data_IF_812459618838
#
_entry.id   IF_812459618838
#
_cell.length_a   1.000
_cell.length_b   1.000
_cell.length_c   1.000
_cell.angle_alpha   90.00
_cell.angle_beta   90.00
_cell.angle_gamma   90.00
#
_symmetry.space_group_name_H-M   'P 1'
#
loop_
_entity.id
_entity.type
_entity.pdbx_description
1 polymer ?
#
# COMPACT_ATOMS: atom_id res chain seq x y z
N UNK A 1 58.66 -44.56 -5.24
CA UNK A 1 57.56 -43.38 -5.71
C UNK A 1 58.31 -42.28 -5.22
N UNK A 2 58.38 -40.92 -6.17
CA UNK A 2 59.28 -39.64 -6.04
C UNK A 2 58.16 -38.75 -5.13
N UNK A 3 58.79 -38.12 -4.60
CA UNK A 3 58.71 -37.13 -3.49
C UNK A 3 57.50 -36.15 -4.37
N UNK A 4 57.27 -35.83 -5.40
CA UNK A 4 56.67 -34.87 -6.40
C UNK A 4 55.17 -35.47 -6.08
N UNK A 5 54.89 -37.10 -6.64
CA UNK A 5 53.77 -37.79 -6.38
C UNK A 5 53.16 -37.26 -5.24
N UNK A 6 53.61 -37.39 -3.88
CA UNK A 6 52.96 -37.04 -2.84
C UNK A 6 52.26 -35.68 -2.69
N UNK A 7 53.35 -34.81 -2.71
CA UNK A 7 52.66 -33.66 -3.03
C UNK A 7 51.59 -32.94 -4.23
N UNK A 8 51.57 -33.60 -5.03
CA UNK A 8 50.44 -33.49 -5.61
C UNK A 8 49.32 -34.07 -4.75
N UNK A 9 49.22 -35.13 -4.54
CA UNK A 9 47.89 -35.95 -3.41
C UNK A 9 47.56 -35.11 -2.33
N UNK A 10 48.80 -34.05 -1.35
CA UNK A 10 48.12 -33.57 -0.38
C UNK A 10 47.84 -32.60 -1.26
N UNK A 11 47.93 -32.00 -2.06
CA UNK A 11 46.81 -30.66 -2.77
C UNK A 11 46.00 -30.98 -3.20
N UNK A 12 45.31 -32.38 -3.84
CA UNK A 12 44.44 -32.79 -3.91
C UNK A 12 43.36 -33.48 -3.01
N UNK A 13 44.00 -33.47 -2.00
CA UNK A 13 42.88 -33.71 -0.32
C UNK A 13 42.98 -32.22 0.05
N UNK A 14 43.75 -31.74 0.21
CA UNK A 14 43.32 -29.94 0.80
C UNK A 14 42.70 -29.62 -0.20
N UNK A 15 42.17 -29.59 -1.27
CA UNK A 15 41.23 -28.92 -2.30
C UNK A 15 39.86 -29.42 -2.04
N UNK A 16 40.13 -30.84 -1.78
CA UNK A 16 38.61 -31.67 -1.46
C UNK A 16 38.02 -31.59 0.10
N UNK A 17 39.26 -31.18 0.72
CA UNK A 17 38.64 -30.59 2.04
C UNK A 17 37.92 -29.00 2.54
N UNK A 18 38.71 -27.96 1.64
CA UNK A 18 38.08 -27.37 0.99
C UNK A 18 36.79 -26.67 0.49
N UNK A 19 36.65 -27.77 -0.71
CA UNK A 19 35.46 -27.91 -1.34
C UNK A 19 34.77 -28.72 -0.34
N UNK A 20 34.52 -29.59 0.51
CA UNK A 20 33.67 -29.92 1.34
C UNK A 20 33.19 -29.35 2.65
N UNK A 21 34.35 -28.43 2.69
CA UNK A 21 34.24 -27.37 4.37
C UNK A 21 33.06 -26.55 3.40
N UNK A 22 32.91 -25.86 2.38
CA UNK A 22 32.35 -25.05 1.48
C UNK A 22 31.04 -25.62 1.04
N UNK A 23 31.03 -26.49 0.82
CA UNK A 23 29.81 -27.50 1.00
C UNK A 23 28.98 -27.62 2.32
N UNK A 24 29.57 -28.05 3.16
CA UNK A 24 28.68 -27.95 4.48
C UNK A 24 28.39 -26.76 4.88
N UNK A 25 29.09 -25.85 4.55
CA UNK A 25 28.33 -24.42 4.87
C UNK A 25 26.79 -24.40 3.79
N UNK A 26 25.94 -24.50 4.54
CA UNK A 26 24.49 -24.56 3.80
C UNK A 26 24.06 -23.45 3.40
N UNK A 27 23.87 -23.24 2.06
CA UNK A 27 23.52 -22.44 1.34
C UNK A 27 22.19 -21.68 1.95
N UNK A 28 22.10 -20.70 2.83
CA UNK A 28 20.79 -19.82 3.59
C UNK A 28 19.90 -20.64 2.30
N UNK A 29 18.42 -20.87 2.78
CA UNK A 29 17.42 -21.59 1.55
C UNK A 29 17.20 -19.93 0.80
N UNK A 30 17.34 -20.46 -0.49
CA UNK A 30 16.89 -19.08 -1.52
C UNK A 30 15.88 -18.59 -1.41
N UNK A 31 14.52 -19.21 -0.40
CA UNK A 31 13.51 -18.57 -0.20
C UNK A 31 13.65 -17.51 0.55
N UNK A 32 14.21 -17.25 1.10
CA UNK A 32 14.78 -15.91 1.90
C UNK A 32 15.00 -14.52 0.79
N UNK A 33 15.68 -14.77 -0.06
CA UNK A 33 16.21 -14.09 -1.06
C UNK A 33 14.49 -13.51 -2.18
N UNK A 34 13.99 -14.27 -2.01
CA UNK A 34 12.58 -14.04 -3.09
C UNK A 34 11.79 -13.28 -1.84
N UNK A 35 11.35 -13.67 -0.83
CA UNK A 35 10.41 -13.08 -0.17
C UNK A 35 11.50 -11.57 0.71
N UNK A 36 13.01 -11.17 0.69
CA UNK A 36 12.70 -10.03 0.89
C UNK A 36 12.86 -9.18 -0.04
N UNK A 37 12.80 -9.84 -1.36
CA UNK A 37 12.72 -8.75 -3.12
C UNK A 37 11.32 -8.57 -2.82
N UNK A 38 10.32 -9.17 -2.65
CA UNK A 38 8.76 -9.16 -2.74
C UNK A 38 8.28 -8.37 -1.76
N UNK A 39 9.26 -8.05 -0.25
CA UNK A 39 8.73 -7.64 0.40
C UNK A 39 8.91 -5.90 0.58
N UNK A 40 9.43 -5.59 -0.35
CA UNK A 40 10.04 -3.86 -0.38
C UNK A 40 8.49 -3.25 -1.52
N UNK A 41 8.50 -3.97 -2.88
CA UNK A 41 7.22 -3.57 -3.50
C UNK A 41 5.99 -4.12 -3.28
N UNK A 42 6.13 -5.02 -2.08
CA UNK A 42 4.64 -5.28 -1.09
C UNK A 42 4.47 -4.15 -0.03
N UNK A 43 5.21 -3.76 0.34
CA UNK A 43 5.09 -2.88 1.85
C UNK A 43 4.55 -1.59 0.77
N UNK A 44 4.90 -1.32 -0.76
CA UNK A 44 4.97 -0.03 -1.25
C UNK A 44 3.53 -0.11 -1.68
N UNK A 45 3.01 -1.22 -2.26
CA UNK A 45 1.27 -1.30 -2.14
C UNK A 45 0.32 -1.32 -0.68
N UNK A 46 0.98 -2.28 -0.21
CA UNK A 46 0.18 -2.47 1.20
C UNK A 46 0.20 -1.11 1.86
N UNK A 47 1.47 -0.07 1.47
CA UNK A 47 0.64 1.26 2.23
C UNK A 47 -0.06 2.30 1.01
N UNK A 48 0.12 2.02 -0.34
CA UNK A 48 -1.11 2.50 -1.34
C UNK A 48 -2.72 2.33 -0.41
N UNK A 49 -2.75 0.79 -0.38
CA UNK A 49 -3.68 0.61 0.05
C UNK A 49 -4.20 0.95 1.07
N UNK A 50 -3.82 0.94 2.54
CA UNK A 50 -3.67 1.59 3.42
C UNK A 50 -4.67 2.86 3.25
N UNK A 51 -3.62 4.18 2.76
CA UNK A 51 -4.07 5.08 2.52
C UNK A 51 -4.93 5.48 1.94
N UNK A 52 -5.57 4.47 0.70
CA UNK A 52 -6.84 4.35 0.33
C UNK A 52 -8.34 3.60 1.08
N UNK A 53 -7.75 2.81 2.15
CA UNK A 53 -8.73 2.33 3.15
C UNK A 53 -9.26 3.42 4.03
N UNK A 54 -8.51 4.61 4.48
CA UNK A 54 -8.50 5.29 5.44
C UNK A 54 -9.52 6.24 4.88
N UNK A 55 -9.38 6.60 3.71
CA UNK A 55 -10.29 7.77 2.60
C UNK A 55 -11.73 7.37 2.40
N UNK A 56 -12.05 6.03 2.77
CA UNK A 56 -12.74 5.01 2.32
C UNK A 56 -14.00 5.44 3.89
N UNK A 57 -12.99 4.79 5.09
CA UNK A 57 -13.51 4.91 6.52
C UNK A 57 -13.92 6.37 6.79
N UNK A 58 -13.27 7.21 6.41
CA UNK A 58 -13.61 8.67 6.71
C UNK A 58 -14.58 8.94 5.81
N UNK A 59 -15.37 8.41 4.49
CA UNK A 59 -16.47 9.30 4.13
C UNK A 59 -17.27 8.02 4.65
N UNK A 60 -17.05 7.38 4.89
CA UNK A 60 -18.37 5.99 5.76
C UNK A 60 -18.60 7.01 7.22
N UNK A 61 -17.83 7.14 7.89
CA UNK A 61 -18.24 8.11 9.27
C UNK A 61 -18.70 9.52 9.09
N UNK A 62 -18.31 10.07 7.95
CA UNK A 62 -18.79 11.60 7.30
C UNK A 62 -20.50 10.85 7.25
N UNK A 63 -20.51 9.93 6.24
CA UNK A 63 -21.98 9.99 5.97
C UNK A 63 -23.00 9.11 7.46
N UNK A 64 -22.30 8.71 8.17
CA UNK A 64 -23.32 8.32 9.53
C UNK A 64 -23.34 9.29 10.20
N UNK A 65 -22.50 10.67 10.42
CA UNK A 65 -22.88 11.38 11.12
C UNK A 65 -23.76 12.28 10.35
N UNK A 66 -23.51 12.62 9.14
CA UNK A 66 -24.41 13.98 8.31
C UNK A 66 -25.46 13.19 7.63
N UNK A 67 -25.35 11.91 7.35
CA UNK A 67 -26.19 11.63 6.14
C UNK A 67 -25.95 12.09 5.07
N UNK A 68 -27.16 12.43 3.94
CA UNK A 68 -27.39 13.03 2.87
C UNK A 68 -27.35 14.69 2.76
N UNK A 69 -26.13 15.30 2.44
CA UNK A 69 -26.31 16.07 2.57
C UNK A 69 -27.38 17.01 1.59
N UNK A 70 -27.99 18.42 1.84
CA UNK A 70 -29.12 19.03 1.16
C UNK A 70 -28.40 20.01 0.09
N UNK A 71 -28.72 19.65 -0.72
CA UNK A 71 -28.42 20.26 -2.62
C UNK A 71 -28.63 21.75 -1.85
N UNK A 72 -27.47 22.75 -2.26
CA UNK A 72 -27.51 24.30 -1.73
C UNK A 72 -26.61 24.66 -1.01
N UNK A 73 -26.21 23.59 0.19
CA UNK A 73 -25.19 24.26 0.87
C UNK A 73 -23.78 23.60 0.60
N UNK A 74 -23.73 23.02 -0.93
CA UNK A 74 -22.03 22.40 -0.79
C UNK A 74 -20.94 22.75 -1.18
N UNK A 75 -20.59 24.19 -0.74
CA UNK A 75 -19.11 24.78 -0.56
C UNK A 75 -18.74 24.73 0.56
N UNK A 76 -19.69 24.48 2.01
CA UNK A 76 -19.65 24.36 3.04
C UNK A 76 -18.95 23.20 3.31
N UNK A 77 -19.91 21.75 2.89
CA UNK A 77 -19.26 20.54 2.72
C UNK A 77 -18.51 19.68 2.35
N UNK A 78 -17.90 20.67 0.67
CA UNK A 78 -16.31 20.16 0.17
C UNK A 78 -15.51 20.42 0.73
N UNK A 79 -15.85 21.82 1.58
CA UNK A 79 -13.90 21.89 2.63
C UNK A 79 -14.07 21.22 3.69
N UNK A 80 -15.28 20.95 4.18
CA UNK A 80 -15.02 19.78 5.55
C UNK A 80 -14.65 18.47 4.81
N UNK A 81 -15.11 18.37 3.69
CA UNK A 81 -14.33 17.05 2.88
C UNK A 81 -13.07 16.87 2.78
N UNK A 82 -12.57 18.22 2.44
CA UNK A 82 -10.72 18.61 2.02
C UNK A 82 -10.07 18.95 3.49
N UNK A 83 -10.56 19.52 4.47
CA UNK A 83 -10.31 19.78 5.88
C UNK A 83 -10.15 18.24 5.95
N UNK A 84 -11.27 17.43 6.07
CA UNK A 84 -10.88 15.87 6.52
C UNK A 84 -10.16 14.76 6.32
N UNK A 85 -10.35 15.41 4.82
CA UNK A 85 -8.88 14.38 3.35
C UNK A 85 -7.41 15.08 4.06
N UNK A 86 -7.36 16.04 4.09
CA UNK A 86 -6.50 17.02 5.26
C UNK A 86 -5.77 16.44 6.29
N UNK A 87 -6.53 16.27 7.15
CA UNK A 87 -6.75 16.47 8.84
C UNK A 87 -6.05 14.80 8.76
N UNK A 88 -6.74 13.65 7.57
CA UNK A 88 -6.76 12.40 7.56
C UNK A 88 -5.25 12.14 7.59
N UNK A 89 -5.10 13.05 6.16
CA UNK A 89 -3.41 12.86 5.55
C UNK A 89 -2.59 12.82 6.88
N UNK A 90 -2.82 13.95 7.38
CA UNK A 90 -2.19 14.36 8.48
C UNK A 90 -1.75 13.12 9.46
N UNK A 91 -3.28 12.98 10.36
CA UNK A 91 -2.74 11.84 11.25
C UNK A 91 -2.58 10.11 10.82
N UNK A 92 -2.12 9.97 9.63
CA UNK A 92 -1.33 8.98 8.84
C UNK A 92 0.26 9.06 8.55
N UNK A 93 0.31 10.63 8.59
CA UNK A 93 1.85 11.05 8.47
C UNK A 93 2.30 10.99 10.17
N UNK A 94 1.79 11.40 10.89
CA UNK A 94 1.83 11.41 12.43
C UNK A 94 1.89 10.35 13.01
N UNK A 95 1.31 8.98 12.49
CA UNK A 95 1.89 7.95 13.32
C UNK A 95 2.49 6.76 12.42
N UNK A 96 2.93 7.33 10.78
CA UNK A 96 4.01 6.86 10.56
C UNK A 96 5.64 7.20 10.73
N UNK A 97 5.82 8.15 11.71
CA UNK A 97 6.61 8.46 12.02
C UNK A 97 8.14 8.17 12.50
N UNK A 98 8.21 7.08 12.24
CA UNK A 98 9.45 6.59 12.70
C UNK A 98 9.89 5.38 12.37
N UNK A 99 9.39 4.77 11.38
CA UNK A 99 9.96 2.92 10.90
C UNK A 99 9.16 2.85 9.20
N UNK A 100 8.42 3.95 8.75
CA UNK A 100 8.08 4.19 7.32
C UNK A 100 7.45 4.86 6.62
N UNK A 101 9.05 5.88 6.92
CA UNK A 101 9.18 7.24 5.91
C UNK A 101 9.26 7.01 3.96
N UNK A 102 9.73 5.82 4.17
CA UNK A 102 9.82 5.89 2.79
C UNK A 102 8.49 5.22 2.34
N UNK A 103 7.62 4.53 2.88
CA UNK A 103 5.87 4.50 2.46
C UNK A 103 5.32 5.42 2.72
N UNK A 104 5.66 6.01 3.32
CA UNK A 104 4.49 7.19 3.93
C UNK A 104 4.11 8.39 2.49
N UNK A 105 4.86 8.33 1.26
CA UNK A 105 4.57 8.90 0.10
C UNK A 105 3.40 7.87 -0.38
N UNK A 106 3.80 6.64 -0.47
CA UNK A 106 2.95 5.94 -0.98
C UNK A 106 1.49 5.92 -0.37
N UNK A 107 1.33 6.13 0.79
CA UNK A 107 0.31 6.08 1.62
C UNK A 107 -0.42 7.60 1.22
N UNK A 108 0.37 8.64 1.25
CA UNK A 108 0.01 10.18 0.90
C UNK A 108 -0.68 9.84 -0.54
N UNK A 109 0.32 9.50 -1.48
CA UNK A 109 -0.86 9.02 -2.63
C UNK A 109 -2.17 8.65 -3.15
N UNK A 110 -1.61 7.44 -2.11
CA UNK A 110 -2.99 6.57 -1.88
C UNK A 110 -4.01 7.20 -1.41
N UNK A 111 -3.93 8.53 -0.48
CA UNK A 111 -5.18 9.13 -0.12
C UNK A 111 -5.48 9.92 -0.98
N UNK A 112 -4.49 10.43 -1.73
CA UNK A 112 -4.81 11.67 -2.62
C UNK A 112 -5.60 10.74 -3.54
N UNK A 113 -5.03 10.19 -4.29
CA UNK A 113 -5.30 9.57 -5.54
C UNK A 113 -6.71 9.10 -5.30
N UNK A 114 -7.35 8.32 -4.00
CA UNK A 114 -8.37 8.25 -3.91
C UNK A 114 -9.31 9.17 -3.29
N UNK A 115 -8.70 10.09 -2.55
CA UNK A 115 -9.73 11.49 -2.54
C UNK A 115 -10.57 11.89 -3.84
N UNK A 116 -9.32 11.58 -5.32
CA UNK A 116 -10.06 12.70 -6.35
C UNK A 116 -10.57 11.22 -7.33
N UNK A 117 -10.82 10.78 -7.34
CA UNK A 117 -10.92 8.78 -7.81
C UNK A 117 -12.62 8.54 -7.44
N UNK A 118 -12.38 8.84 -6.20
CA UNK A 118 -13.69 8.15 -5.48
C UNK A 118 -15.05 8.08 -6.17
N UNK A 119 -15.31 9.37 -6.62
CA UNK A 119 -16.52 9.49 -7.45
C UNK A 119 -16.41 8.79 -8.43
N UNK A 120 -15.30 8.05 -9.29
CA UNK A 120 -15.55 7.80 -10.68
C UNK A 120 -15.66 5.70 -9.81
N UNK A 121 -15.49 5.44 -8.38
CA UNK A 121 -15.87 4.38 -7.92
C UNK A 121 -17.10 4.32 -7.77
N UNK A 122 -18.39 5.23 -7.75
CA UNK A 122 -19.24 5.61 -7.50
C UNK A 122 -20.03 5.39 -8.39
N UNK A 123 -19.24 5.95 -9.65
CA UNK A 123 -19.73 6.07 -10.77
C UNK A 123 -19.39 4.51 -11.67
N UNK A 124 -18.87 3.75 -11.39
CA UNK A 124 -18.34 2.37 -11.27
C UNK A 124 -19.29 1.53 -11.10
N UNK A 125 -19.74 1.57 -9.79
CA UNK A 125 -20.03 0.28 -8.68
C UNK A 125 -21.12 1.24 -8.20
N UNK A 126 -22.47 1.71 -8.60
CA UNK A 126 -23.77 2.30 -8.05
C UNK A 126 -24.39 1.57 -6.95
N UNK A 127 -24.21 0.21 -7.44
CA UNK A 127 -25.18 -0.65 -6.45
C UNK A 127 -24.49 -0.79 -5.36
N UNK A 128 -23.23 -1.30 -5.21
CA UNK A 128 -22.01 -1.79 -4.42
C UNK A 128 -22.74 -0.18 -2.95
N UNK A 129 -22.26 1.03 -3.96
CA UNK A 129 -22.23 2.06 -2.74
C UNK A 129 -23.36 2.55 -2.23
N UNK A 130 -24.55 2.30 -3.19
CA UNK A 130 -26.28 2.12 -2.33
C UNK A 130 -26.35 1.56 -1.46
N UNK A 131 -25.69 0.08 -1.27
CA UNK A 131 -25.70 -0.46 -0.29
C UNK A 131 -24.64 -0.03 1.14
N UNK A 132 -24.16 0.56 1.03
CA UNK A 132 -23.25 0.91 2.12
C UNK A 132 -23.77 2.69 2.51
N UNK A 133 -24.40 3.64 1.44
CA UNK A 133 -24.47 4.88 1.64
C UNK A 133 -25.66 5.39 1.34
N UNK A 134 -26.77 4.46 1.08
CA UNK A 134 -27.91 4.74 0.44
C UNK A 134 -28.35 5.40 -0.68
N UNK A 135 -29.64 5.11 -1.44
CA UNK A 135 -29.25 5.41 -3.06
C UNK A 135 -29.45 7.16 -3.13
N UNK A 136 -29.80 7.78 -1.59
CA UNK A 136 -29.87 9.14 -2.06
C UNK A 136 -28.87 9.88 -2.09
N UNK A 137 -27.67 9.23 -1.62
CA UNK A 137 -26.32 9.67 -1.13
C UNK A 137 -25.63 9.78 -2.55
N UNK A 138 -25.57 7.93 -3.57
CA UNK A 138 -25.27 8.07 -4.79
C UNK A 138 -25.74 8.96 -5.80
N UNK A 139 -27.18 9.20 -5.49
CA UNK A 139 -27.70 9.79 -6.26
C UNK A 139 -27.41 11.33 -6.49
N UNK A 140 -27.01 11.68 -4.81
CA UNK A 140 -26.32 13.13 -4.73
C UNK A 140 -25.18 13.30 -5.69
N UNK A 141 -24.13 12.29 -5.11
CA UNK A 141 -22.55 12.22 -5.75
C UNK A 141 -22.83 12.53 -7.44
N UNK A 142 -23.39 11.66 -8.22
CA UNK A 142 -23.60 11.52 -9.22
C UNK A 142 -24.39 13.33 -10.25
N UNK A 143 -25.09 13.70 -8.86
CA UNK A 143 -25.38 15.48 -9.52
C UNK A 143 -24.51 16.02 -9.42
N UNK A 144 -23.07 16.04 -8.28
CA UNK A 144 -22.32 17.04 -8.16
C UNK A 144 -21.41 16.24 -8.93
N UNK A 145 -20.54 15.13 -9.72
CA UNK A 145 -19.82 14.74 -10.10
C UNK A 145 -19.79 14.46 -11.18
N UNK A 146 -18.79 14.26 -11.98
CA UNK A 146 -18.88 13.90 -13.36
C UNK A 146 -18.20 12.51 -13.74
N UNK A 147 -18.21 11.73 -14.72
CA UNK A 147 -18.08 10.01 -14.66
C UNK A 147 -16.37 10.22 -15.15
N UNK A 148 -15.21 9.93 -14.65
CA UNK A 148 -13.81 9.62 -15.42
C UNK A 148 -13.25 11.54 -15.28
N UNK A 149 -13.90 11.88 -14.15
CA UNK A 149 -12.87 13.30 -14.03
C UNK A 149 -11.87 12.80 -12.78
N UNK A 150 -11.63 13.80 -12.71
CA UNK A 150 -10.15 13.83 -11.63
C UNK A 150 -10.64 15.36 -10.39
#
# INVERSE_FOLDING_TARGET
MTTEQKSFEDRIAQINKRTKDTASRNPKPKTDIIWKRLAYPGAFIGAFVLGSMVVFLTRFIQFQMVSVPEAGKVNTQDFIGIAMASQTGMFISMFLRDKQKEFESASTVGVLLTTFTFHNLVWAYPLQFERMYSEDWVDFMQKITEPSSL
#
